data_IF_467741124908
#
_entry.id   IF_467741124908
#
_cell.length_a   1.000
_cell.length_b   1.000
_cell.length_c   1.000
_cell.angle_alpha   90.00
_cell.angle_beta   90.00
_cell.angle_gamma   90.00
#
_symmetry.space_group_name_H-M   'P 1'
#
loop_
_entity.id
_entity.type
_entity.pdbx_description
1 polymer ?
#
# COMPACT_ATOMS: atom_id res chain seq x y z
N UNK A 1 -6.23 -5.04 34.12
CA UNK A 1 -6.22 -4.04 33.01
C UNK A 1 -4.93 -3.95 32.43
N UNK A 2 -3.65 -4.53 33.12
CA UNK A 2 -2.15 -4.46 33.29
C UNK A 2 -1.54 -5.07 32.37
N UNK A 3 -2.30 -6.07 31.59
CA UNK A 3 -1.65 -7.17 30.32
C UNK A 3 -1.85 -6.90 29.13
N UNK A 4 -2.81 -5.44 28.72
CA UNK A 4 -2.93 -5.01 27.66
C UNK A 4 -1.78 -4.00 27.50
N UNK A 5 -1.69 -3.31 28.62
CA UNK A 5 -0.36 -2.25 29.14
C UNK A 5 0.88 -2.85 28.26
N UNK A 6 1.27 -3.88 28.47
CA UNK A 6 2.63 -4.45 28.79
C UNK A 6 2.59 -4.84 26.93
N UNK A 7 1.53 -5.35 26.60
CA UNK A 7 1.81 -5.51 24.95
C UNK A 7 1.32 -4.69 24.05
N UNK A 8 1.40 -3.44 24.41
CA UNK A 8 1.30 -1.90 23.29
C UNK A 8 2.75 -1.84 23.16
N UNK A 9 3.20 -1.85 24.69
CA UNK A 9 4.63 -0.99 24.40
C UNK A 9 5.65 -1.76 24.08
N UNK A 10 5.61 -3.08 23.80
CA UNK A 10 6.14 -4.25 23.33
C UNK A 10 6.08 -4.18 21.96
N UNK A 11 4.29 -4.25 20.96
CA UNK A 11 4.60 -4.57 20.06
C UNK A 11 4.57 -3.19 19.21
N UNK A 12 4.47 -1.94 19.68
CA UNK A 12 4.59 -1.33 19.29
C UNK A 12 6.01 -0.64 17.69
N UNK A 13 7.03 -1.73 18.49
CA UNK A 13 8.59 -1.18 17.93
C UNK A 13 8.37 -2.15 16.86
N UNK A 14 7.64 -3.33 17.23
CA UNK A 14 7.67 -4.54 15.66
C UNK A 14 6.83 -4.45 15.05
N UNK A 15 5.38 -3.75 15.20
CA UNK A 15 4.56 -3.22 13.91
C UNK A 15 5.26 -2.39 13.36
N UNK A 16 5.95 -0.94 13.69
CA UNK A 16 6.94 -0.31 13.00
C UNK A 16 7.90 -0.18 12.39
N UNK A 17 8.71 -1.59 12.85
CA UNK A 17 9.59 -2.23 11.87
C UNK A 17 9.28 -2.85 10.40
N UNK A 18 7.94 -3.84 10.83
CA UNK A 18 7.39 -3.65 10.10
C UNK A 18 6.50 -2.96 8.76
N UNK A 19 6.30 -2.23 9.30
CA UNK A 19 6.11 -1.12 8.12
C UNK A 19 7.02 -1.27 7.44
N UNK A 20 8.12 -0.60 8.18
CA UNK A 20 9.63 -0.08 7.25
C UNK A 20 9.86 -1.31 6.08
N UNK A 21 9.48 -2.50 6.62
CA UNK A 21 10.19 -3.74 5.62
C UNK A 21 9.43 -3.99 4.54
N UNK A 22 7.64 -3.51 5.17
CA UNK A 22 6.62 -3.46 3.72
C UNK A 22 7.04 -2.53 2.80
N UNK A 23 7.37 -1.33 3.13
CA UNK A 23 7.41 -0.09 2.31
C UNK A 23 8.94 -0.33 1.25
N UNK A 24 9.71 -1.31 1.95
CA UNK A 24 10.96 -1.34 1.12
C UNK A 24 10.51 -2.25 0.14
N UNK A 25 9.45 -3.17 0.80
CA UNK A 25 8.90 -4.66 -0.37
C UNK A 25 8.56 -3.58 -1.84
N UNK A 26 6.73 -2.78 -1.21
CA UNK A 26 6.50 -1.86 -1.80
C UNK A 26 7.15 -0.94 -2.80
N UNK A 27 7.97 -0.58 -2.39
CA UNK A 27 9.31 0.24 -3.21
C UNK A 27 10.00 -0.72 -4.16
N UNK A 28 10.14 -2.35 -3.87
CA UNK A 28 10.91 -2.93 -4.95
C UNK A 28 9.85 -3.50 -5.48
N UNK A 29 8.66 -3.58 -5.49
CA UNK A 29 7.51 -4.05 -6.32
C UNK A 29 7.13 -3.29 -7.36
N UNK A 30 7.24 -1.86 -6.78
CA UNK A 30 6.89 -0.84 -8.10
C UNK A 30 7.38 -0.41 -8.87
N UNK A 31 9.38 -0.81 -8.60
CA UNK A 31 10.28 -1.01 -9.41
C UNK A 31 10.08 -1.85 -10.44
N UNK A 32 9.61 -3.04 -9.79
CA UNK A 32 9.54 -4.79 -10.87
C UNK A 32 8.02 -3.78 -11.73
N UNK A 33 7.36 -3.64 -11.70
CA UNK A 33 5.73 -3.03 -11.88
C UNK A 33 6.70 -2.41 -13.32
N UNK A 34 7.30 -1.36 -13.09
CA UNK A 34 7.55 0.00 -13.87
C UNK A 34 8.52 -1.02 -15.26
N UNK A 35 9.09 -1.35 -14.77
CA UNK A 35 9.80 -2.39 -15.46
C UNK A 35 9.00 -3.69 -16.53
N UNK A 36 7.84 -4.41 -15.83
CA UNK A 36 7.60 -5.09 -16.64
C UNK A 36 6.29 -4.27 -17.88
N UNK A 37 6.15 -3.19 -17.25
CA UNK A 37 5.64 -2.35 -18.40
C UNK A 37 5.98 -2.04 -19.44
N UNK A 38 7.48 -1.17 -18.86
CA UNK A 38 8.29 -1.30 -19.85
C UNK A 38 8.63 -2.26 -20.79
N UNK A 39 8.53 -3.24 -20.29
CA UNK A 39 9.17 -4.40 -21.59
C UNK A 39 7.67 -5.60 -22.24
N UNK A 40 6.43 -5.02 -21.47
CA UNK A 40 5.43 -5.25 -22.35
C UNK A 40 5.45 -6.69 -21.95
N UNK A 41 5.31 -6.93 -20.32
CA UNK A 41 5.41 -8.16 -20.26
C UNK A 41 3.52 -8.85 -19.64
N UNK A 42 3.65 -9.99 -19.72
CA UNK A 42 1.70 -10.28 -19.67
C UNK A 42 1.73 -10.30 -18.21
N UNK A 43 2.42 -10.09 -17.32
CA UNK A 43 2.12 -10.78 -15.73
C UNK A 43 2.17 -9.12 -15.12
N UNK A 44 1.93 -7.80 -15.77
CA UNK A 44 1.98 -6.36 -15.16
C UNK A 44 0.07 -6.62 -15.03
N UNK A 45 -0.62 -6.95 -14.30
CA UNK A 45 -1.66 -7.09 -13.84
C UNK A 45 -1.67 -7.57 -12.63
N UNK A 46 -0.98 -9.06 -12.44
CA UNK A 46 -1.07 -10.03 -11.48
C UNK A 46 -0.31 -8.79 -10.33
N UNK A 47 1.36 -7.97 -11.12
CA UNK A 47 1.67 -7.12 -9.87
C UNK A 47 1.21 -5.87 -9.60
N UNK A 48 -0.09 -5.28 -10.38
CA UNK A 48 -0.59 -4.37 -9.85
C UNK A 48 -1.43 -4.87 -8.88
N UNK A 49 -2.07 -5.86 -8.83
CA UNK A 49 -2.90 -6.21 -7.64
C UNK A 49 -1.98 -7.18 -6.49
N UNK A 50 -0.80 -7.19 -6.70
CA UNK A 50 0.14 -7.57 -5.43
C UNK A 50 0.51 -5.87 -4.71
N UNK A 51 0.69 -5.54 -5.66
CA UNK A 51 1.50 -3.84 -5.40
C UNK A 51 0.18 -2.87 -4.54
N UNK A 52 -0.96 -3.23 -5.24
CA UNK A 52 -2.03 -2.74 -4.83
C UNK A 52 -2.64 -3.06 -3.03
N UNK A 53 -2.37 -4.84 -2.87
CA UNK A 53 -2.52 -5.61 -1.99
C UNK A 53 -1.53 -4.97 -0.55
N UNK A 54 -0.16 -4.52 -1.00
CA UNK A 54 0.62 -4.41 -0.24
C UNK A 54 0.54 -3.19 0.37
N UNK A 55 0.00 -2.15 -0.83
CA UNK A 55 0.07 -0.74 0.07
C UNK A 55 -1.43 -0.83 0.94
N UNK A 56 -2.48 -1.62 0.76
CA UNK A 56 -3.50 -2.17 1.68
C UNK A 56 -3.19 -2.71 3.14
N UNK A 57 -2.27 -3.34 2.84
CA UNK A 57 -1.73 -3.86 3.87
C UNK A 57 -0.93 -3.06 4.95
N UNK A 58 -0.09 -2.23 4.54
CA UNK A 58 0.72 -1.36 4.95
C UNK A 58 -0.17 -0.05 5.43
N UNK A 59 -0.95 0.32 4.90
CA UNK A 59 -2.32 1.52 5.50
C UNK A 59 -2.67 0.64 6.87
N UNK A 60 -3.10 -0.31 7.09
CA UNK A 60 -3.61 -1.23 7.78
C UNK A 60 -2.77 -1.13 9.36
N UNK A 61 -1.04 -1.96 8.93
CA UNK A 61 -0.14 -1.57 9.82
C UNK A 61 -0.12 -0.09 10.50
N UNK A 62 -0.22 0.66 9.57
CA UNK A 62 -0.01 1.97 9.94
C UNK A 62 -1.18 2.71 10.80
N UNK A 63 -2.54 2.49 9.88
CA UNK A 63 -3.59 2.52 11.07
C UNK A 63 -3.61 1.98 12.45
N UNK A 64 -2.94 0.83 12.14
CA UNK A 64 -2.77 -0.06 14.00
C UNK A 64 -1.76 0.66 14.99
N UNK A 65 -1.21 0.87 13.79
CA UNK A 65 0.37 1.52 15.35
C UNK A 65 -0.15 2.99 15.83
N UNK A 66 -0.76 3.37 14.86
CA UNK A 66 -1.49 5.12 15.49
C UNK A 66 -2.36 4.53 16.33
N UNK A 67 -3.72 3.75 16.22
CA UNK A 67 -4.75 3.39 17.53
C UNK A 67 -3.31 3.42 18.28
N UNK A 68 -2.56 2.47 18.59
CA UNK A 68 -1.56 2.18 19.48
C UNK A 68 -0.67 3.53 20.52
N UNK A 69 -0.26 3.99 19.24
CA UNK A 69 0.27 5.85 19.83
C UNK A 69 -0.78 6.29 20.45
N UNK A 70 -1.56 6.52 19.68
CA UNK A 70 -2.70 7.19 21.04
C UNK A 70 -3.31 6.53 21.93
N UNK A 71 -3.53 5.31 22.59
CA UNK A 71 -3.61 4.80 23.69
C UNK A 71 -2.43 5.01 24.65
N UNK A 72 -1.20 4.80 24.37
CA UNK A 72 0.06 5.07 25.22
C UNK A 72 0.15 6.68 25.32
N UNK A 73 -0.15 7.08 24.60
CA UNK A 73 0.29 8.91 24.94
C UNK A 73 -1.42 9.49 25.70
N UNK A 74 -2.60 8.63 25.17
CA UNK A 74 -3.85 9.21 26.40
C UNK A 74 -3.30 8.68 27.63
N UNK A 75 -2.60 7.78 27.83
CA UNK A 75 -1.67 7.11 28.93
C UNK A 75 -0.83 7.86 29.83
N UNK A 76 0.05 8.97 29.11
CA UNK A 76 0.83 9.83 29.25
C UNK A 76 2.21 8.60 28.99
N UNK A 77 2.05 7.44 28.84
CA UNK A 77 3.53 6.74 28.56
C UNK A 77 3.77 7.13 27.11
N UNK A 78 3.92 7.87 26.10
CA UNK A 78 4.47 8.10 25.05
C UNK A 78 4.34 9.94 25.20
N UNK A 79 5.05 10.42 24.76
CA UNK A 79 5.05 11.84 24.97
C UNK A 79 5.34 12.25 23.37
N UNK A 80 4.31 13.70 23.17
CA UNK A 80 3.97 14.01 21.87
C UNK A 80 5.06 13.96 20.92
N UNK A 81 6.17 14.49 21.14
CA UNK A 81 7.91 14.77 20.30
C UNK A 81 7.96 13.65 19.40
N UNK A 82 7.33 12.00 19.96
CA UNK A 82 7.80 11.49 19.08
C UNK A 82 6.80 10.62 17.97
N UNK A 83 5.73 11.22 18.03
CA UNK A 83 4.52 11.08 17.18
C UNK A 83 4.69 12.03 16.15
N UNK A 84 5.43 12.45 15.32
CA UNK A 84 5.72 12.98 13.82
C UNK A 84 5.65 11.82 13.06
N UNK A 85 4.33 11.79 12.87
CA UNK A 85 3.44 10.39 11.80
C UNK A 85 3.60 10.90 10.39
N UNK A 86 4.75 11.17 9.93
CA UNK A 86 5.15 11.98 8.81
C UNK A 86 4.45 11.19 7.76
N UNK A 87 2.92 11.82 7.73
CA UNK A 87 2.25 11.65 6.01
C UNK A 87 3.14 12.11 5.05
N UNK A 88 3.82 11.63 4.51
CA UNK A 88 4.14 11.92 3.20
C UNK A 88 3.56 10.96 2.52
N UNK A 89 2.42 10.47 1.87
CA UNK A 89 1.69 9.57 0.95
C UNK A 89 2.06 11.03 -0.15
N UNK A 90 3.68 11.10 -1.00
CA UNK A 90 3.26 11.22 -2.22
C UNK A 90 2.20 10.46 -3.18
N UNK A 91 0.86 10.67 -3.18
CA UNK A 91 0.04 9.78 -4.04
C UNK A 91 0.49 10.23 -5.34
N UNK A 92 1.26 9.14 -6.30
CA UNK A 92 1.55 9.19 -7.63
C UNK A 92 -0.09 8.39 -8.11
N UNK A 93 -1.15 9.67 -8.10
CA UNK A 93 -2.13 8.61 -8.92
C UNK A 93 -1.65 8.77 -9.93
N UNK A 94 -2.14 7.35 -10.39
CA UNK A 94 -2.05 6.92 -12.03
C UNK A 94 -3.49 6.96 -12.37
N UNK A 95 -4.03 8.29 -12.33
CA UNK A 95 -5.06 8.67 -13.52
C UNK A 95 -4.62 8.82 -14.40
N UNK A 96 -4.67 8.18 -15.47
CA UNK A 96 -4.05 8.35 -16.57
C UNK A 96 -3.87 7.26 -17.66
N UNK A 97 -4.55 6.14 -17.92
CA UNK A 97 -4.48 5.71 -19.19
C UNK A 97 -6.32 5.13 -19.41
N UNK A 98 -6.69 6.35 -20.06
CA UNK A 98 -7.57 5.89 -20.72
C UNK A 98 -7.19 5.21 -22.46
N UNK A 99 -7.36 4.04 -22.35
CA UNK A 99 -7.50 3.03 -24.04
C UNK A 99 -8.35 3.60 -24.94
N UNK A 100 -8.33 4.83 -25.62
CA UNK A 100 -9.27 4.34 -26.17
C UNK A 100 -8.09 4.07 -27.65
N UNK A 101 -8.51 2.53 -27.91
CA UNK A 101 -8.44 2.31 -29.34
C UNK A 101 -8.75 1.14 -29.95
N UNK A 102 -9.81 1.57 -30.77
CA UNK A 102 -10.13 0.91 -31.74
C UNK A 102 -10.01 -0.56 -32.46
N UNK A 103 -11.19 -0.77 -32.38
CA UNK A 103 -11.45 -1.38 -34.32
C UNK A 103 -11.17 -2.66 -34.51
N UNK A 104 -11.58 -3.98 -34.83
CA UNK A 104 -12.08 -5.08 -35.69
C UNK A 104 -13.64 -5.49 -36.41
N UNK A 105 -14.13 -4.49 -37.71
CA UNK A 105 -13.16 -5.57 -38.74
C UNK A 105 -14.49 -6.35 -38.83
N UNK A 106 -15.06 -6.06 -40.19
CA UNK A 106 -16.47 -6.90 -40.55
C UNK A 106 -16.70 -8.44 -40.82
N UNK A 107 -18.01 -8.84 -40.77
CA UNK A 107 -18.43 -9.56 -41.36
C UNK A 107 -19.61 -9.94 -41.53
N UNK A 108 -19.70 -10.13 -43.30
CA UNK A 108 -21.19 -10.13 -44.26
C UNK A 108 -22.01 -11.32 -43.40
N UNK A 109 -23.24 -11.15 -43.34
CA UNK A 109 -24.09 -12.32 -43.78
C UNK A 109 -25.44 -11.89 -44.25
N UNK A 110 -25.71 -12.24 -45.43
CA UNK A 110 -26.72 -12.11 -46.79
C UNK A 110 -28.21 -12.75 -46.26
N UNK A 111 -29.13 -12.06 -46.20
CA UNK A 111 -30.21 -13.38 -46.81
C UNK A 111 -31.97 -12.26 -46.95
N UNK A 112 -32.04 -12.33 -48.95
CA UNK A 112 -33.74 -12.04 -49.25
C UNK A 112 -34.44 -11.05 -49.00
#
# INVERSE_FOLDING_TARGET
MEQRQSSFISKLPVIMATIEDRKAELSCKKLQLLEAKRVGAENVKDLEIEWGTLESEIDLLEHTANVMKMDLMQRGLLRDKEVRCRRQAVFLRLDGLHMEDNNVGGNSYVAI
#
